data_IF_623071928323
#
_entry.id   IF_623071928323
#
_cell.length_a   1.000
_cell.length_b   1.000
_cell.length_c   1.000
_cell.angle_alpha   90.00
_cell.angle_beta   90.00
_cell.angle_gamma   90.00
#
_symmetry.space_group_name_H-M   'P 1'
#
loop_
_entity.id
_entity.type
_entity.pdbx_description
1 polymer ?
#
# COMPACT_ATOMS: atom_id res chain seq x y z
N UNK A 1 1.03 -26.00 20.72
CA UNK A 1 0.44 -24.86 21.01
C UNK A 1 0.70 -24.45 22.53
N UNK A 2 1.18 -23.20 22.92
CA UNK A 2 1.30 -22.35 24.72
C UNK A 2 1.96 -21.33 24.54
N UNK A 3 1.91 -20.17 25.18
CA UNK A 3 1.98 -19.25 25.16
C UNK A 3 3.14 -17.98 25.97
N UNK A 4 3.75 -17.38 25.48
CA UNK A 4 5.39 -16.75 26.05
C UNK A 4 5.38 -15.27 26.41
N UNK A 5 5.74 -14.28 27.23
CA UNK A 5 6.24 -13.75 27.75
C UNK A 5 7.15 -11.97 27.38
N UNK A 6 6.94 -11.20 26.68
CA UNK A 6 8.20 -10.01 26.36
C UNK A 6 9.03 -8.95 27.46
N UNK A 7 9.97 -8.49 27.14
CA UNK A 7 10.95 -7.64 28.28
C UNK A 7 11.61 -6.85 27.05
N UNK A 8 11.67 -5.67 28.18
CA UNK A 8 11.82 -4.12 27.44
C UNK A 8 13.37 -3.87 26.07
N UNK A 9 13.30 -2.52 25.83
CA UNK A 9 14.37 -2.56 25.07
C UNK A 9 14.64 -0.90 25.04
N UNK A 10 15.82 -0.26 24.75
CA UNK A 10 16.39 1.28 24.11
C UNK A 10 16.06 1.54 23.15
N UNK A 11 16.18 2.70 22.89
CA UNK A 11 15.83 3.05 21.11
C UNK A 11 16.17 3.78 20.42
N UNK A 12 16.76 3.68 19.35
CA UNK A 12 16.74 4.91 18.33
C UNK A 12 16.36 4.63 16.84
N UNK A 13 15.81 5.19 16.02
CA UNK A 13 15.35 5.59 14.79
C UNK A 13 16.09 5.25 13.58
N UNK A 14 15.03 5.10 12.81
CA UNK A 14 14.59 5.38 11.43
C UNK A 14 13.26 4.26 10.97
N UNK A 15 12.39 4.77 10.44
CA UNK A 15 11.05 4.29 10.13
C UNK A 15 11.22 3.62 8.43
N UNK A 16 11.50 2.34 8.16
CA UNK A 16 11.46 1.47 6.69
C UNK A 16 11.41 -0.16 7.07
N UNK A 17 9.91 -0.81 7.44
CA UNK A 17 10.21 -1.96 8.36
C UNK A 17 11.91 -2.45 8.89
N UNK A 18 11.72 -2.19 9.60
CA UNK A 18 13.34 -2.09 10.36
C UNK A 18 13.64 -3.26 10.70
N UNK A 19 14.45 -4.32 10.11
CA UNK A 19 14.98 -5.11 10.78
C UNK A 19 15.81 -5.49 12.12
N UNK A 20 14.92 -6.01 12.60
CA UNK A 20 15.27 -5.75 14.33
C UNK A 20 15.84 -6.73 15.35
N UNK A 21 16.79 -6.77 16.07
CA UNK A 21 17.32 -7.91 16.89
C UNK A 21 16.59 -7.39 18.05
N UNK A 22 15.43 -8.82 18.28
CA UNK A 22 14.50 -9.23 19.57
C UNK A 22 15.32 -9.93 20.74
N UNK A 23 14.90 -10.37 21.55
CA UNK A 23 15.54 -11.31 22.49
C UNK A 23 14.11 -12.10 23.08
N UNK A 24 13.53 -13.08 22.54
CA UNK A 24 13.22 -14.12 23.11
C UNK A 24 13.55 -15.05 24.30
N UNK A 25 13.10 -15.25 25.22
CA UNK A 25 12.67 -16.25 26.35
C UNK A 25 12.17 -17.52 26.17
N UNK A 26 12.34 -18.86 25.47
CA UNK A 26 11.43 -20.08 25.83
C UNK A 26 11.05 -20.45 26.85
N UNK A 27 10.67 -21.09 27.21
CA UNK A 27 9.36 -22.21 27.97
C UNK A 27 10.82 -22.22 29.30
N UNK A 28 11.47 -22.76 28.91
CA UNK A 28 12.55 -23.56 29.50
C UNK A 28 13.72 -22.59 30.14
N UNK A 29 13.09 -21.40 29.65
CA UNK A 29 14.26 -19.67 30.66
C UNK A 29 15.14 -19.24 29.47
N UNK A 30 15.42 -20.37 28.57
CA UNK A 30 16.93 -19.80 27.60
C UNK A 30 16.24 -18.79 26.66
N UNK A 31 17.60 -17.81 26.58
CA UNK A 31 17.05 -16.26 26.43
C UNK A 31 18.02 -16.43 24.52
N UNK A 32 17.10 -16.65 23.47
CA UNK A 32 17.36 -16.59 21.93
C UNK A 32 17.36 -15.06 21.37
N UNK A 33 18.59 -14.34 20.67
CA UNK A 33 18.52 -13.17 19.76
C UNK A 33 18.17 -13.66 18.42
N UNK A 34 17.15 -12.83 18.00
CA UNK A 34 16.31 -13.43 16.62
C UNK A 34 16.06 -11.83 15.87
N UNK A 35 16.91 -12.13 14.80
CA UNK A 35 17.15 -11.14 13.64
C UNK A 35 15.87 -11.13 12.41
N UNK A 36 14.96 -10.57 12.86
CA UNK A 36 13.75 -9.69 11.85
C UNK A 36 12.39 -8.79 11.73
N UNK A 37 11.74 -8.88 10.93
CA UNK A 37 11.08 -7.98 11.06
C UNK A 37 9.86 -8.38 11.99
N UNK A 38 9.55 -7.63 13.34
CA UNK A 38 8.85 -7.42 14.10
C UNK A 38 8.18 -6.31 14.70
N UNK A 39 6.65 -6.13 13.36
CA UNK A 39 5.96 -4.81 13.58
C UNK A 39 5.39 -4.40 14.80
N UNK A 40 5.59 -5.54 16.12
CA UNK A 40 5.48 -5.37 17.57
C UNK A 40 6.42 -5.85 18.30
N UNK A 41 6.78 -5.20 19.18
CA UNK A 41 8.06 -5.75 20.12
C UNK A 41 7.55 -5.25 21.50
N UNK A 42 6.09 -4.67 22.14
CA UNK A 42 5.98 -4.56 23.44
C UNK A 42 6.14 -5.91 23.84
N UNK A 43 6.24 -5.81 25.71
CA UNK A 43 6.44 -6.76 26.38
C UNK A 43 5.71 -7.49 26.73
N UNK A 44 3.81 -6.94 26.33
CA UNK A 44 2.30 -7.66 26.13
C UNK A 44 2.11 -8.94 25.24
N UNK A 45 3.16 -8.74 24.38
CA UNK A 45 2.90 -9.54 22.85
C UNK A 45 3.72 -10.86 23.28
N UNK A 46 2.79 -11.71 22.99
CA UNK A 46 3.29 -13.44 22.70
C UNK A 46 3.69 -13.09 21.38
N UNK A 47 4.79 -13.48 20.55
CA UNK A 47 5.43 -13.99 19.63
C UNK A 47 5.64 -15.04 19.20
N UNK A 48 4.77 -15.81 18.07
CA UNK A 48 5.72 -17.25 17.49
C UNK A 48 6.06 -16.88 16.00
N UNK A 49 7.55 -17.41 15.59
CA UNK A 49 7.82 -17.31 14.43
C UNK A 49 8.77 -18.62 13.96
N UNK A 50 8.79 -18.84 12.53
CA UNK A 50 10.10 -19.71 12.52
C UNK A 50 11.59 -18.66 12.29
N UNK A 51 12.59 -19.58 12.52
CA UNK A 51 13.42 -19.99 12.77
C UNK A 51 14.76 -20.04 11.52
N UNK A 52 15.55 -19.65 11.33
CA UNK A 52 16.82 -20.56 10.60
C UNK A 52 17.82 -19.82 11.09
N UNK A 53 19.01 -20.84 11.04
CA UNK A 53 20.39 -20.10 11.11
C UNK A 53 21.04 -19.51 9.94
N UNK A 54 22.19 -18.73 10.23
CA UNK A 54 23.01 -18.32 9.32
C UNK A 54 24.10 -18.62 9.19
N UNK A 55 24.97 -18.50 8.18
CA UNK A 55 26.38 -19.29 8.19
C UNK A 55 27.41 -18.97 9.40
N UNK A 56 26.88 -17.61 9.94
CA UNK A 56 27.71 -17.11 11.58
C UNK A 56 27.13 -17.86 12.67
N UNK A 57 25.93 -18.85 12.44
CA UNK A 57 25.19 -19.18 13.42
C UNK A 57 24.03 -18.50 14.30
N UNK A 58 23.92 -17.09 13.80
CA UNK A 58 22.84 -16.48 14.27
C UNK A 58 21.13 -16.64 14.01
N UNK A 59 20.18 -16.79 14.67
CA UNK A 59 18.91 -16.61 14.62
C UNK A 59 18.69 -15.75 13.41
N UNK A 60 17.89 -16.11 12.20
CA UNK A 60 17.40 -15.18 11.24
C UNK A 60 15.98 -15.90 11.32
N UNK A 61 15.00 -14.99 11.13
CA UNK A 61 13.38 -14.98 10.68
C UNK A 61 13.19 -14.33 9.52
N UNK A 62 13.24 -15.04 8.20
CA UNK A 62 13.15 -15.12 7.05
C UNK A 62 11.57 -14.65 6.55
N UNK A 63 10.91 -14.44 7.13
CA UNK A 63 9.36 -14.64 7.40
C UNK A 63 8.91 -13.82 8.46
N UNK A 64 7.57 -13.22 8.81
CA UNK A 64 6.67 -12.77 9.58
C UNK A 64 6.52 -13.34 10.59
N UNK A 65 6.27 -13.19 11.94
CA UNK A 65 5.84 -13.67 13.06
C UNK A 65 4.15 -13.33 13.31
N UNK A 66 3.93 -14.42 14.25
CA UNK A 66 1.96 -14.32 14.30
C UNK A 66 2.14 -13.89 15.65
N UNK A 67 1.41 -13.08 16.35
CA UNK A 67 0.91 -12.56 17.20
C UNK A 67 -0.19 -12.77 18.06
N UNK A 68 -0.07 -13.10 19.46
CA UNK A 68 -1.09 -13.01 20.43
C UNK A 68 -0.94 -11.68 22.02
N UNK A 69 -2.13 -11.48 22.50
CA UNK A 69 -1.88 -11.58 23.84
C UNK A 69 -1.35 -11.80 25.03
N UNK A 70 -0.51 -11.86 25.51
CA UNK A 70 -0.32 -12.55 26.60
C UNK A 70 -1.60 -12.61 27.77
N UNK A 71 -2.12 -14.33 27.85
CA UNK A 71 -3.00 -13.55 28.81
C UNK A 71 -1.97 -14.24 30.37
N UNK A 72 -1.18 -14.61 30.48
CA UNK A 72 -0.32 -14.46 31.90
C UNK A 72 0.81 -13.00 31.51
N UNK A 73 0.16 -11.74 32.40
CA UNK A 73 0.85 -10.90 32.43
C UNK A 73 0.97 -10.01 34.11
N UNK A 74 1.96 -9.50 34.43
CA UNK A 74 2.64 -9.53 35.57
C UNK A 74 2.00 -8.04 35.92
N UNK A 75 2.32 -7.53 37.20
CA UNK A 75 2.36 -6.80 37.67
C UNK A 75 3.04 -5.58 37.02
N UNK A 76 4.65 -6.10 36.23
CA UNK A 76 5.08 -5.24 35.80
C UNK A 76 5.19 -4.64 34.78
N UNK A 77 4.55 -6.05 33.47
CA UNK A 77 4.05 -5.94 32.27
C UNK A 77 2.51 -4.53 32.21
N UNK A 78 1.55 -4.77 32.93
CA UNK A 78 0.88 -3.87 33.31
C UNK A 78 1.51 -2.29 33.33
N UNK A 79 2.52 -2.13 34.09
CA UNK A 79 3.05 -1.04 34.22
C UNK A 79 3.73 -0.52 32.90
N UNK A 80 4.37 -1.01 32.75
CA UNK A 80 5.13 -0.68 31.34
C UNK A 80 3.90 -0.58 30.01
N UNK A 81 3.00 -1.07 30.23
CA UNK A 81 1.65 -0.73 29.60
C UNK A 81 0.82 0.60 29.86
N UNK A 82 0.56 0.49 30.95
CA UNK A 82 0.07 2.01 30.90
C UNK A 82 1.01 3.29 30.77
N UNK A 83 2.47 2.81 31.53
CA UNK A 83 3.10 3.93 30.78
C UNK A 83 3.29 4.34 29.27
N UNK A 84 3.01 3.27 28.52
CA UNK A 84 2.98 3.09 26.92
C UNK A 84 1.66 3.87 26.33
N UNK A 85 0.57 3.99 27.26
CA UNK A 85 -0.42 4.66 27.30
C UNK A 85 -0.58 5.89 27.69
N UNK A 86 0.78 6.38 28.38
CA UNK A 86 0.86 7.84 28.23
C UNK A 86 0.86 8.43 29.75
N UNK A 87 0.12 7.55 30.66
CA UNK A 87 0.47 7.79 32.18
C UNK A 87 1.37 7.68 32.91
N UNK A 88 1.48 8.92 33.74
CA UNK A 88 2.56 9.40 34.65
C UNK A 88 2.92 8.07 35.62
N UNK A 89 4.63 8.47 35.83
CA UNK A 89 4.98 6.95 36.79
C UNK A 89 3.98 7.03 37.89
N UNK A 90 3.84 8.35 38.78
CA UNK A 90 3.23 8.24 39.94
C UNK A 90 1.76 7.45 40.11
N UNK A 91 0.68 7.96 39.27
CA UNK A 91 -0.35 7.27 39.02
C UNK A 91 -0.82 5.93 38.93
N UNK A 92 0.61 5.08 38.37
CA UNK A 92 1.07 4.11 38.03
C UNK A 92 1.69 3.05 39.09
N UNK A 93 2.21 4.10 39.52
CA UNK A 93 2.69 3.13 41.29
C UNK A 93 1.53 3.52 42.72
N UNK A 94 0.80 4.42 42.15
CA UNK A 94 -0.45 4.44 43.04
C UNK A 94 -1.87 3.37 42.91
N UNK A 95 -1.51 3.36 41.19
CA UNK A 95 -2.73 2.07 41.20
C UNK A 95 -1.75 0.47 41.51
N UNK A 96 -0.56 0.38 41.36
CA UNK A 96 -0.10 -0.92 41.49
C UNK A 96 -0.67 -1.03 43.50
N UNK A 97 -0.17 -0.19 43.80
CA UNK A 97 -0.29 -0.26 45.60
C UNK A 97 -2.02 -0.56 46.24
N UNK A 98 -2.57 -0.14 45.33
CA UNK A 98 -3.78 -0.48 45.32
C UNK A 98 -4.41 -1.28 45.10
N UNK A 99 -3.77 -2.07 44.09
CA UNK A 99 -4.47 -3.36 43.76
C UNK A 99 -3.98 -4.35 44.76
N UNK A 100 -5.06 -5.09 44.89
CA UNK A 100 -5.42 -6.61 45.93
C UNK A 100 -4.06 -7.17 45.57
N UNK A 101 -3.77 -7.78 46.61
CA UNK A 101 -2.67 -9.01 46.02
C UNK A 101 -3.17 -10.17 45.32
N UNK A 102 -4.51 -10.55 45.63
CA UNK A 102 -5.31 -11.74 45.00
C UNK A 102 -5.33 -11.31 43.46
N UNK A 103 -5.91 -9.92 43.44
CA UNK A 103 -6.53 -9.75 41.83
C UNK A 103 -5.30 -9.70 40.42
N UNK A 104 -5.77 -10.88 39.63
CA UNK A 104 -4.74 -10.78 38.55
C UNK A 104 -6.05 -9.72 37.66
N UNK A 105 -4.50 -8.50 36.91
CA UNK A 105 -4.84 -7.72 35.99
C UNK A 105 -4.34 -8.39 35.19
N UNK A 106 -5.23 -8.03 33.38
CA UNK A 106 -4.67 -8.61 32.19
C UNK A 106 -4.90 -7.27 32.02
N UNK A 107 -4.58 -7.06 30.33
CA UNK A 107 -4.55 -6.14 29.72
C UNK A 107 -6.57 -5.71 29.18
N UNK A 108 -7.06 -6.95 29.06
CA UNK A 108 -8.75 -6.98 28.34
C UNK A 108 -10.05 -6.32 29.90
N UNK A 109 -8.87 -6.84 31.39
CA UNK A 109 -9.48 -6.35 32.08
C UNK A 109 -9.20 -5.34 33.25
N UNK A 110 -7.76 -4.47 32.35
CA UNK A 110 -7.04 -3.46 33.40
C UNK A 110 -8.32 -2.07 32.92
N UNK A 111 -9.30 -2.23 31.88
CA UNK A 111 -10.29 -0.84 32.43
C UNK A 111 -11.45 -0.60 33.08
N UNK A 112 -11.52 -1.87 33.35
CA UNK A 112 -12.56 -2.15 34.54
C UNK A 112 -11.79 -1.89 35.72
N UNK A 113 -10.39 -2.39 36.37
CA UNK A 113 -9.91 -2.03 37.08
C UNK A 113 -9.23 -0.87 37.46
N UNK A 114 -9.03 -0.03 36.86
CA UNK A 114 -8.90 1.26 36.32
C UNK A 114 -10.23 2.25 37.12
N UNK A 115 -11.33 2.00 36.08
CA UNK A 115 -12.28 2.55 36.67
C UNK A 115 -12.54 2.32 38.65
N UNK A 116 -12.74 1.40 38.73
CA UNK A 116 -12.88 0.57 40.44
C UNK A 116 -11.57 1.88 41.16
N UNK A 117 -10.40 1.54 40.65
CA UNK A 117 -9.57 2.42 41.42
C UNK A 117 -9.88 4.27 41.05
N UNK A 118 -10.43 4.43 40.12
CA UNK A 118 -11.32 5.74 40.02
C UNK A 118 -11.89 6.29 40.78
N UNK A 119 -12.82 4.74 40.76
CA UNK A 119 -13.92 5.34 41.91
C UNK A 119 -13.42 5.33 43.24
N UNK A 120 -12.77 4.72 43.67
CA UNK A 120 -11.39 4.38 45.29
C UNK A 120 -10.89 5.49 45.22
N UNK A 121 -10.32 6.00 44.51
CA UNK A 121 -9.27 7.02 44.94
C UNK A 121 -9.92 8.45 44.60
N UNK A 122 -10.69 8.80 45.71
CA UNK A 122 -11.38 10.11 46.01
C UNK A 122 -10.44 11.31 46.23
N UNK A 123 -9.13 11.22 45.94
CA UNK A 123 -7.90 11.94 46.38
C UNK A 123 -7.04 12.94 45.52
N UNK A 124 -7.44 12.69 44.10
CA UNK A 124 -6.56 13.58 43.50
C UNK A 124 -6.90 14.45 42.45
N UNK A 125 -8.16 15.05 42.01
CA UNK A 125 -8.52 15.80 41.20
C UNK A 125 -8.56 15.51 39.57
N UNK A 126 -8.41 13.66 39.54
CA UNK A 126 -8.59 13.05 38.50
C UNK A 126 -9.83 12.63 37.46
N UNK A 127 -10.19 13.44 36.78
CA UNK A 127 -11.93 13.22 36.68
C UNK A 127 -12.00 11.86 35.98
N UNK A 128 -12.95 11.49 36.73
CA UNK A 128 -13.54 9.76 36.26
C UNK A 128 -13.94 9.51 34.52
N UNK A 129 -12.57 9.10 33.95
CA UNK A 129 -12.95 8.37 32.80
C UNK A 129 -11.33 9.07 32.30
N UNK A 130 -10.90 9.68 32.75
CA UNK A 130 -9.18 10.21 32.27
C UNK A 130 -8.12 8.86 32.10
N UNK A 131 -7.99 8.10 32.90
CA UNK A 131 -7.29 7.16 32.51
C UNK A 131 -7.78 6.15 31.10
N UNK A 132 -9.07 5.66 31.45
CA UNK A 132 -9.51 4.71 30.22
C UNK A 132 -9.33 5.76 28.91
N UNK A 133 -9.56 6.94 28.93
CA UNK A 133 -9.62 7.84 27.80
C UNK A 133 -8.23 7.91 27.40
N UNK A 134 -7.11 7.72 28.24
CA UNK A 134 -5.15 7.41 28.12
C UNK A 134 -5.38 6.31 26.88
N UNK A 135 -5.65 5.45 28.03
CA UNK A 135 -5.64 3.84 27.10
C UNK A 135 -6.19 4.17 26.18
N UNK A 136 -7.29 4.22 25.55
CA UNK A 136 -8.74 3.79 24.37
C UNK A 136 -7.88 4.78 23.47
N UNK A 137 -7.36 6.30 23.62
CA UNK A 137 -6.96 7.15 22.81
C UNK A 137 -5.32 6.67 22.51
N UNK A 138 -4.64 6.03 23.17
CA UNK A 138 -3.23 5.32 23.03
C UNK A 138 -3.11 4.33 21.90
N UNK A 139 -1.97 4.80 21.10
CA UNK A 139 -1.65 3.55 20.02
C UNK A 139 -1.35 2.18 20.99
N UNK A 140 -1.02 2.21 21.76
CA UNK A 140 -0.60 0.84 22.48
C UNK A 140 -1.99 0.09 22.84
N UNK A 141 -2.76 1.13 23.71
CA UNK A 141 -4.48 0.51 23.80
C UNK A 141 -4.94 0.37 22.98
N UNK A 142 -4.99 0.87 21.48
CA UNK A 142 -5.39 0.35 19.88
C UNK A 142 -4.76 -0.56 19.84
N UNK A 143 -3.86 -0.75 20.03
CA UNK A 143 -3.34 -2.27 19.11
C UNK A 143 -3.63 -3.21 20.22
N UNK A 144 -3.46 -3.33 21.60
CA UNK A 144 -4.30 -4.18 22.26
C UNK A 144 -5.77 -4.56 22.10
N UNK A 145 -6.65 -3.35 22.17
CA UNK A 145 -7.74 -3.82 21.90
C UNK A 145 -8.20 -4.36 20.38
N UNK A 146 -7.41 -4.30 19.45
CA UNK A 146 -7.33 -4.47 18.10
C UNK A 146 -7.23 -5.99 18.23
N UNK A 147 -5.98 -6.16 19.03
CA UNK A 147 -5.63 -7.74 19.23
C UNK A 147 -6.82 -8.73 20.16
N UNK A 148 -7.76 -8.08 20.94
CA UNK A 148 -8.26 -8.96 21.68
C UNK A 148 -9.96 -9.12 20.87
N UNK A 149 -10.11 -8.18 19.69
CA UNK A 149 -11.46 -8.65 19.12
C UNK A 149 -11.05 -9.10 17.82
N UNK A 150 -9.37 -9.21 17.46
CA UNK A 150 -9.43 -9.77 15.82
C UNK A 150 -8.27 -10.87 15.74
N UNK A 151 -8.41 -12.12 17.29
CA UNK A 151 -7.42 -12.76 17.17
C UNK A 151 -6.99 -13.42 15.62
N UNK A 152 -7.60 -13.60 14.60
CA UNK A 152 -7.36 -14.16 13.52
C UNK A 152 -6.56 -13.55 13.07
N UNK A 153 -6.48 -12.35 12.71
CA UNK A 153 -5.91 -11.44 12.04
C UNK A 153 -4.34 -10.99 12.80
N UNK A 154 -4.15 -10.82 14.08
CA UNK A 154 -2.88 -10.88 14.41
C UNK A 154 -2.16 -12.01 14.51
N UNK A 155 -2.97 -12.71 14.43
CA UNK A 155 -1.76 -14.61 13.94
C UNK A 155 -2.07 -14.86 12.09
N UNK A 156 -2.78 -14.16 11.49
CA UNK A 156 -2.42 -14.72 10.46
C UNK A 156 -1.85 -13.30 9.27
N UNK A 157 -2.67 -12.15 9.44
CA UNK A 157 -2.70 -10.98 8.71
C UNK A 157 -0.40 -10.75 8.34
N UNK A 158 -0.48 -10.38 9.49
CA UNK A 158 1.43 -10.21 9.51
C UNK A 158 2.02 -11.24 8.44
N UNK A 159 1.57 -12.53 7.80
CA UNK A 159 1.92 -13.55 6.86
C UNK A 159 1.45 -12.97 5.56
N UNK A 160 0.06 -13.04 5.63
CA UNK A 160 -1.04 -12.78 4.45
C UNK A 160 -0.32 -11.67 3.84
N UNK A 161 -0.26 -10.19 4.75
CA UNK A 161 -0.18 -8.87 4.35
C UNK A 161 0.26 -8.01 4.86
N UNK A 162 1.46 -8.63 4.88
CA UNK A 162 2.64 -7.64 6.05
C UNK A 162 2.26 -5.86 5.71
N UNK A 163 2.54 -5.65 5.07
CA UNK A 163 2.59 -4.27 4.83
C UNK A 163 0.77 -3.37 5.62
N UNK A 164 0.51 -4.14 5.28
CA UNK A 164 -1.27 -3.67 5.60
C UNK A 164 -1.68 -4.08 7.02
N UNK A 165 -0.91 -4.80 7.78
CA UNK A 165 -0.95 -5.52 9.31
C UNK A 165 -0.18 -4.17 10.10
N UNK A 166 0.96 -3.26 9.60
CA UNK A 166 1.49 -2.81 10.51
C UNK A 166 0.91 -1.45 10.02
N UNK A 167 0.28 -1.05 8.75
CA UNK A 167 -0.23 0.15 9.13
C UNK A 167 -1.96 -0.15 9.37
N UNK A 168 -2.30 -1.01 9.90
CA UNK A 168 -3.75 -1.23 10.58
C UNK A 168 -3.87 -0.39 12.28
N UNK A 169 -2.03 -1.57 12.66
CA UNK A 169 -2.38 -1.24 14.14
C UNK A 169 -1.22 0.23 14.77
N UNK A 170 -0.66 0.77 13.38
CA UNK A 170 0.01 2.11 13.68
C UNK A 170 -1.11 3.27 14.15
N UNK A 171 -0.81 4.06 14.91
CA UNK A 171 -1.97 5.21 14.60
C UNK A 171 -1.62 6.28 13.12
N UNK A 172 -2.19 6.84 12.43
CA UNK A 172 -1.57 7.39 11.24
C UNK A 172 -0.55 8.68 11.37
N UNK A 173 0.45 8.73 10.60
CA UNK A 173 1.49 9.35 10.38
C UNK A 173 1.19 11.10 11.50
N UNK A 174 2.30 11.51 11.96
CA UNK A 174 2.13 12.54 12.41
C UNK A 174 2.17 14.09 11.67
N UNK A 175 1.19 14.16 12.30
CA UNK A 175 0.67 15.59 11.26
C UNK A 175 1.66 16.60 12.11
N UNK A 176 2.19 17.34 11.68
CA UNK A 176 3.31 18.74 12.19
C UNK A 176 2.47 19.91 12.62
N UNK A 177 1.27 19.66 12.27
CA UNK A 177 0.31 21.18 12.95
C UNK A 177 0.12 21.04 13.88
N UNK A 178 0.74 22.04 15.08
CA UNK A 178 0.56 22.29 16.17
C UNK A 178 -0.07 23.66 16.75
N UNK A 179 -1.51 24.12 15.94
CA UNK A 179 -2.64 25.04 16.41
C UNK A 179 -3.53 24.45 17.40
N UNK A 180 -3.73 25.48 18.42
CA UNK A 180 -4.76 24.72 19.30
C UNK A 180 -6.14 24.45 18.84
N UNK A 181 -6.85 25.34 17.67
CA UNK A 181 -7.69 25.79 17.01
C UNK A 181 -7.82 24.17 15.96
N UNK A 182 -6.94 23.84 15.37
CA UNK A 182 -6.68 22.75 14.31
C UNK A 182 -6.60 21.38 15.63
N UNK A 183 -6.45 21.64 16.54
CA UNK A 183 -6.48 20.43 17.71
C UNK A 183 -7.61 19.76 18.35
N UNK A 184 -8.55 19.93 18.23
CA UNK A 184 -10.38 19.57 18.27
C UNK A 184 -10.56 18.98 16.93
N UNK A 185 -10.30 19.36 15.97
CA UNK A 185 -10.82 18.62 14.65
C UNK A 185 -9.70 17.69 14.04
N UNK A 186 -8.58 17.99 14.24
CA UNK A 186 -7.23 16.57 14.40
C UNK A 186 -7.72 15.49 15.40
N UNK A 187 -8.22 15.78 16.44
CA UNK A 187 -8.51 14.53 16.92
C UNK A 187 -10.18 13.56 17.06
N UNK A 188 -11.10 14.62 16.35
CA UNK A 188 -12.12 14.21 15.60
C UNK A 188 -12.04 13.06 14.38
N UNK A 189 -10.99 13.92 13.85
CA UNK A 189 -10.39 13.43 12.44
C UNK A 189 -9.52 11.95 12.38
N UNK A 190 -8.96 12.29 13.54
CA UNK A 190 -8.03 10.73 14.33
C UNK A 190 -9.23 9.57 14.79
N UNK A 191 -10.16 9.70 15.61
CA UNK A 191 -11.01 9.12 15.97
C UNK A 191 -12.10 8.70 14.74
N UNK A 192 -12.41 8.87 13.67
CA UNK A 192 -12.90 8.71 12.33
C UNK A 192 -11.77 7.70 11.57
N UNK A 193 -10.45 8.25 11.61
CA UNK A 193 -9.57 7.11 10.87
C UNK A 193 -9.36 6.06 11.51
N UNK A 194 -9.48 6.19 13.32
CA UNK A 194 -9.33 4.73 13.73
C UNK A 194 -10.35 3.96 13.98
N UNK A 195 -11.81 4.21 13.58
CA UNK A 195 -13.02 3.66 13.79
C UNK A 195 -12.75 2.80 12.43
N UNK A 196 -12.47 3.78 11.00
CA UNK A 196 -12.40 2.87 9.82
C UNK A 196 -11.40 1.80 9.89
N UNK A 197 -10.17 1.97 10.52
CA UNK A 197 -9.68 0.82 11.03
C UNK A 197 -10.43 0.09 11.85
N UNK A 198 -11.25 -0.04 12.65
CA UNK A 198 -11.36 -0.94 13.43
C UNK A 198 -12.23 -1.57 12.24
N UNK A 199 -13.06 -0.89 11.74
CA UNK A 199 -13.89 -1.74 10.61
C UNK A 199 -13.39 -2.98 9.79
N UNK A 200 -12.16 -2.21 9.25
CA UNK A 200 -11.48 -2.87 8.27
C UNK A 200 -10.70 -4.21 8.85
N UNK A 201 -10.17 -3.95 10.25
CA UNK A 201 -9.73 -5.28 11.30
C UNK A 201 -10.97 -6.01 11.19
N UNK A 202 -12.12 -5.66 11.48
CA UNK A 202 -13.17 -6.52 11.72
C UNK A 202 -13.80 -7.63 10.60
N UNK A 203 -13.54 -6.88 9.47
CA UNK A 203 -13.91 -7.51 7.90
C UNK A 203 -13.04 -8.36 7.70
N UNK A 204 -11.54 -8.16 7.99
CA UNK A 204 -10.61 -8.74 7.95
C UNK A 204 -10.27 -10.16 8.76
N UNK A 205 -11.03 -10.07 10.18
CA UNK A 205 -10.94 -11.25 10.93
C UNK A 205 -12.06 -12.06 10.10
N UNK A 206 -13.67 -11.76 10.13
CA UNK A 206 -14.68 -12.54 9.23
C UNK A 206 -13.49 -13.08 7.57
N UNK A 207 -13.16 -12.19 7.27
CA UNK A 207 -12.35 -13.04 5.97
C UNK A 207 -11.44 -14.08 6.22
N UNK A 208 -10.61 -14.06 7.22
CA UNK A 208 -9.64 -14.96 7.56
C UNK A 208 -10.23 -16.32 8.25
N UNK A 209 -11.66 -15.79 9.12
CA UNK A 209 -12.41 -17.16 9.65
C UNK A 209 -13.00 -17.36 8.56
N UNK A 210 -13.50 -17.12 7.62
CA UNK A 210 -14.64 -18.02 7.07
C UNK A 210 -13.90 -18.40 5.35
N UNK A 211 -13.67 -17.15 4.86
CA UNK A 211 -13.53 -17.00 3.74
C UNK A 211 -12.18 -16.70 3.35
N UNK A 212 -11.34 -17.57 3.78
CA UNK A 212 -9.32 -17.05 3.19
C UNK A 212 -9.02 -16.68 1.80
N UNK A 213 -9.80 -17.52 0.99
CA UNK A 213 -9.07 -17.46 -0.22
C UNK A 213 -9.37 -16.26 -0.82
N UNK A 214 -10.97 -15.58 -0.32
CA UNK A 214 -10.39 -13.99 -1.01
C UNK A 214 -9.33 -13.19 -0.97
N UNK A 215 -8.77 -13.17 0.21
CA UNK A 215 -6.90 -12.79 0.30
C UNK A 215 -6.50 -12.66 -0.68
N UNK A 216 -6.59 -13.84 -1.55
CA UNK A 216 -5.41 -14.39 -2.50
C UNK A 216 -5.62 -13.80 -3.97
N UNK A 217 -6.65 -12.50 -4.29
CA UNK A 217 -7.43 -12.25 -5.52
C UNK A 217 -7.35 -10.62 -4.68
N UNK A 218 -6.44 -10.32 -5.42
CA UNK A 218 -6.24 -8.56 -5.53
C UNK A 218 -7.92 -7.74 -5.54
N UNK A 219 -8.38 -7.86 -6.29
CA UNK A 219 -9.59 -7.28 -6.79
C UNK A 219 -10.72 -7.61 -5.50
N UNK A 220 -11.14 -8.70 -4.96
CA UNK A 220 -11.55 -9.02 -4.14
C UNK A 220 -11.41 -8.04 -3.00
N UNK A 221 -10.22 -8.31 -2.39
CA UNK A 221 -9.60 -8.03 -1.24
C UNK A 221 -9.72 -5.81 -1.47
N UNK A 222 -9.51 -5.81 -2.38
CA UNK A 222 -9.89 -4.40 -2.65
C UNK A 222 -11.34 -4.23 -2.72
N UNK A 223 -12.13 -4.76 -2.80
CA UNK A 223 -13.57 -4.36 -2.67
C UNK A 223 -14.15 -4.13 -1.91
N UNK A 224 -13.62 -5.18 -0.84
CA UNK A 224 -14.10 -5.44 0.49
C UNK A 224 -13.20 -4.97 1.64
N UNK A 225 -12.26 -4.12 0.92
CA UNK A 225 -11.18 -3.46 2.28
C UNK A 225 -10.77 -2.13 1.82
N UNK A 226 -11.06 -1.37 0.37
CA UNK A 226 -9.86 -0.67 0.21
C UNK A 226 -8.82 -1.15 0.16
N UNK A 227 -8.32 -1.77 0.02
CA UNK A 227 -6.62 -2.26 0.35
C UNK A 227 -5.62 -2.13 -1.39
N UNK A 228 -5.10 -1.37 -1.62
CA UNK A 228 -4.39 -0.67 -2.79
C UNK A 228 -3.18 -2.21 -2.80
N UNK A 229 -2.98 -3.26 -3.63
CA UNK A 229 -2.03 -3.94 -3.69
C UNK A 229 -1.76 -4.92 -2.72
N UNK A 230 -3.08 -5.72 -2.06
CA UNK A 230 -3.73 -6.25 -1.03
C UNK A 230 -3.86 -7.79 -1.64
N UNK A 231 -2.67 -8.52 -1.83
CA UNK A 231 -3.23 -9.88 -2.39
C UNK A 231 -2.29 -10.71 -1.36
N UNK A 232 -2.65 -12.07 -0.86
CA UNK A 232 -1.73 -13.09 -0.17
C UNK A 232 -1.22 -13.80 -1.53
N UNK A 233 0.08 -14.23 -1.52
CA UNK A 233 0.77 -15.17 -2.07
C UNK A 233 0.38 -16.50 -1.70
N UNK A 234 0.60 -17.58 -2.74
CA UNK A 234 0.07 -18.96 -1.95
C UNK A 234 1.35 -19.26 -1.37
N UNK A 235 2.74 -19.53 -0.91
CA UNK A 235 3.10 -19.55 0.35
C UNK A 235 3.00 -19.47 1.91
N UNK A 236 2.07 -17.97 1.41
CA UNK A 236 1.89 -17.57 2.73
C UNK A 236 0.58 -18.01 3.25
N UNK A 237 -0.30 -18.43 2.55
CA UNK A 237 -1.42 -19.44 2.83
C UNK A 237 -1.24 -20.98 3.59
N UNK A 238 0.27 -21.53 3.26
CA UNK A 238 0.60 -22.35 3.23
C UNK A 238 1.68 -22.35 4.61
N UNK A 239 2.02 -21.23 4.76
CA UNK A 239 2.73 -20.85 5.95
C UNK A 239 1.91 -20.35 7.17
N UNK A 240 0.65 -20.09 6.38
CA UNK A 240 0.04 -20.26 7.73
C UNK A 240 -1.22 -21.19 8.01
N UNK A 241 -1.03 -22.53 7.83
CA UNK A 241 -1.72 -23.10 7.42
C UNK A 241 -3.30 -23.45 7.15
N UNK A 242 -3.61 -22.15 6.16
CA UNK A 242 -4.88 -21.93 5.90
C UNK A 242 -5.39 -22.62 4.36
N UNK A 243 -4.22 -23.17 3.37
CA UNK A 243 -4.25 -23.44 1.98
C UNK A 243 -5.39 -24.83 1.95
N UNK A 244 -5.07 -25.48 3.30
CA UNK A 244 -5.70 -26.54 3.10
C UNK A 244 -7.38 -26.17 3.98
N UNK A 245 -7.70 -25.58 4.25
CA UNK A 245 -9.54 -24.92 4.28
C UNK A 245 -9.97 -24.49 3.35
N UNK A 246 -9.37 -23.95 2.08
CA UNK A 246 -9.96 -23.10 1.00
C UNK A 246 -10.58 -24.20 0.24
N UNK A 247 -11.96 -24.11 0.01
CA UNK A 247 -12.86 -25.06 -0.79
C UNK A 247 -11.95 -25.29 -2.02
N UNK A 248 -12.49 -26.67 -2.86
CA UNK A 248 -11.60 -27.07 -3.57
C UNK A 248 -11.79 -26.24 -5.13
N UNK A 249 -12.91 -25.44 -5.15
CA UNK A 249 -13.72 -24.87 -6.45
C UNK A 249 -12.95 -23.09 -6.46
N UNK A 250 -12.34 -22.84 -4.78
CA UNK A 250 -11.73 -21.44 -5.13
C UNK A 250 -10.26 -21.86 -4.93
N UNK A 251 -9.70 -23.24 -3.96
CA UNK A 251 -8.37 -23.34 -4.45
C UNK A 251 -7.88 -23.81 -6.01
N UNK A 252 -8.53 -24.15 -6.82
CA UNK A 252 -8.84 -24.20 -8.07
C UNK A 252 -9.02 -22.98 -9.43
N UNK A 253 -9.71 -22.07 -8.50
CA UNK A 253 -9.49 -20.52 -9.05
C UNK A 253 -8.29 -20.04 -8.58
N UNK A 254 -7.63 -19.90 -7.43
CA UNK A 254 -6.88 -19.21 -6.99
C UNK A 254 -5.32 -19.76 -7.98
N UNK A 255 -5.01 -21.09 -8.04
CA UNK A 255 -4.25 -21.83 -8.62
C UNK A 255 -3.96 -21.07 -10.12
N UNK A 256 -5.72 -21.12 -11.06
CA UNK A 256 -5.61 -20.48 -12.27
C UNK A 256 -5.15 -19.26 -12.48
N UNK A 257 -5.83 -18.22 -11.38
CA UNK A 257 -5.31 -17.03 -11.30
C UNK A 257 -3.63 -16.49 -11.47
N UNK A 258 -3.10 -17.62 -10.93
CA UNK A 258 -2.05 -17.11 -10.54
C UNK A 258 -1.00 -18.02 -11.90
N UNK A 259 -1.35 -19.01 -12.17
CA UNK A 259 -0.76 -19.31 -13.60
C UNK A 259 -0.62 -18.12 -14.32
N UNK A 260 -2.51 -17.71 -14.73
CA UNK A 260 -1.90 -16.39 -15.64
C UNK A 260 -1.22 -15.36 -15.14
N UNK A 261 -1.05 -14.95 -13.85
CA UNK A 261 -0.54 -14.47 -13.85
C UNK A 261 1.28 -14.26 -13.68
N UNK A 262 1.51 -15.26 -13.67
CA UNK A 262 2.81 -15.92 -13.83
C UNK A 262 3.36 -15.88 -15.19
N UNK A 263 2.42 -16.23 -15.91
CA UNK A 263 2.23 -15.98 -17.80
C UNK A 263 2.56 -15.03 -18.47
N UNK A 264 1.56 -13.85 -18.13
CA UNK A 264 2.03 -12.70 -18.17
C UNK A 264 2.97 -11.59 -17.62
N UNK A 265 3.19 -12.32 -16.36
CA UNK A 265 4.55 -11.67 -16.19
C UNK A 265 5.51 -11.83 -16.32
N UNK A 266 5.41 -13.20 -17.41
CA UNK A 266 7.08 -14.11 -17.74
C UNK A 266 6.83 -13.51 -19.27
N UNK A 267 6.04 -13.31 -20.11
CA UNK A 267 6.39 -12.33 -21.41
C UNK A 267 5.90 -10.99 -21.86
N UNK A 268 4.97 -10.32 -20.64
CA UNK A 268 4.47 -9.15 -21.10
C UNK A 268 2.79 -9.29 -21.57
N UNK A 269 2.92 -10.38 -22.08
CA UNK A 269 1.24 -10.44 -22.33
C UNK A 269 0.12 -9.88 -21.68
N UNK A 270 -0.97 -9.45 -22.02
CA UNK A 270 -2.29 -8.37 -20.93
C UNK A 270 -2.92 -9.65 -21.11
N UNK A 271 -3.15 -10.79 -21.75
CA UNK A 271 -3.74 -12.05 -22.18
C UNK A 271 -3.34 -13.28 -22.22
N UNK A 272 -3.72 -14.28 -22.00
CA UNK A 272 -3.47 -15.69 -22.22
C UNK A 272 -5.10 -16.57 -23.13
N UNK A 273 -4.34 -17.56 -23.81
CA UNK A 273 -5.09 -18.52 -24.29
C UNK A 273 -5.63 -19.34 -23.73
N UNK A 274 -7.13 -19.81 -23.62
CA UNK A 274 -7.52 -21.09 -23.12
C UNK A 274 -6.30 -21.96 -22.71
N UNK A 275 -6.13 -22.60 -24.28
CA UNK A 275 -5.20 -23.22 -24.55
C UNK A 275 -3.81 -23.41 -23.84
N UNK A 276 -3.13 -22.17 -23.84
CA UNK A 276 -1.96 -21.87 -22.71
C UNK A 276 -2.77 -22.47 -21.32
N UNK A 277 -3.73 -22.15 -20.94
CA UNK A 277 -4.21 -22.09 -19.58
C UNK A 277 -4.49 -23.45 -19.63
N UNK A 278 -4.29 -24.51 -20.31
CA UNK A 278 -5.49 -26.00 -19.92
C UNK A 278 -4.47 -26.51 -18.59
N UNK A 279 -5.72 -26.82 -18.13
CA UNK A 279 -5.12 -27.46 -16.93
C UNK A 279 -5.77 -29.39 -16.74
N UNK A 280 -5.16 -29.66 -15.96
CA UNK A 280 -5.31 -31.22 -16.62
C UNK A 280 -6.17 -31.99 -16.43
N UNK A 281 -7.66 -31.38 -15.31
CA UNK A 281 -8.93 -32.09 -15.32
C UNK A 281 -9.73 -30.39 -15.84
N UNK A 282 -10.32 -30.65 -16.83
CA UNK A 282 -11.06 -29.60 -18.18
C UNK A 282 -12.27 -29.23 -16.92
N UNK A 283 -13.05 -30.37 -16.78
CA UNK A 283 -14.47 -30.09 -16.00
C UNK A 283 -14.44 -28.94 -14.42
N UNK A 284 -13.12 -29.41 -13.87
CA UNK A 284 -12.56 -28.08 -13.08
C UNK A 284 -12.19 -27.14 -13.33
N UNK A 285 -11.71 -26.51 -14.15
CA UNK A 285 -10.82 -25.72 -14.83
C UNK A 285 -12.16 -24.69 -15.29
N UNK A 286 -13.19 -25.39 -16.16
CA UNK A 286 -14.46 -24.70 -16.29
C UNK A 286 -14.79 -24.15 -15.41
N UNK A 287 -15.30 -24.81 -13.99
CA UNK A 287 -15.74 -24.24 -13.19
C UNK A 287 -15.39 -23.35 -12.38
N UNK A 288 -13.77 -23.46 -12.48
CA UNK A 288 -12.96 -22.11 -11.95
C UNK A 288 -12.97 -21.09 -12.77
N UNK A 289 -13.27 -21.16 -13.55
CA UNK A 289 -13.62 -20.10 -15.14
C UNK A 289 -14.34 -19.32 -14.81
N UNK A 290 -15.59 -19.97 -14.97
CA UNK A 290 -16.72 -19.13 -14.44
C UNK A 290 -16.93 -18.70 -12.88
N UNK A 291 -16.61 -19.19 -11.99
CA UNK A 291 -16.49 -18.85 -10.83
C UNK A 291 -15.47 -17.07 -10.85
N UNK A 292 -14.60 -17.31 -11.49
CA UNK A 292 -13.47 -16.18 -11.88
C UNK A 292 -14.08 -15.21 -12.57
N UNK A 293 -14.75 -15.30 -13.46
CA UNK A 293 -15.67 -14.89 -14.43
C UNK A 293 -16.58 -14.11 -13.60
N UNK A 294 -17.63 -14.53 -12.90
CA UNK A 294 -18.47 -14.40 -12.09
C UNK A 294 -18.70 -13.33 -11.02
N UNK A 295 -16.68 -13.62 -10.62
CA UNK A 295 -16.38 -12.51 -9.39
C UNK A 295 -15.78 -11.49 -9.73
N UNK A 296 -15.54 -11.12 -11.10
CA UNK A 296 -15.56 -9.93 -12.11
C UNK A 296 -13.74 -10.25 -12.10
N UNK A 297 -13.23 -11.57 -11.56
CA UNK A 297 -11.93 -11.09 -11.15
C UNK A 297 -11.11 -11.32 -12.77
N UNK A 298 -11.63 -12.11 -13.82
CA UNK A 298 -11.63 -12.18 -14.97
C UNK A 298 -11.91 -11.89 -16.03
N UNK A 299 -11.83 -11.49 -17.13
CA UNK A 299 -12.49 -11.29 -18.28
C UNK A 299 -12.34 -12.29 -19.48
N UNK A 300 -13.28 -13.22 -20.03
CA UNK A 300 -13.20 -14.26 -20.84
C UNK A 300 -13.90 -14.00 -22.35
N UNK A 301 -13.36 -13.62 -23.32
CA UNK A 301 -13.36 -12.71 -24.84
C UNK A 301 -12.88 -14.00 -25.54
N UNK A 302 -14.05 -14.69 -26.43
CA UNK A 302 -13.76 -15.78 -27.77
C UNK A 302 -13.40 -16.81 -26.89
N UNK A 303 -11.81 -16.94 -27.08
CA UNK A 303 -10.39 -17.89 -26.56
C UNK A 303 -9.50 -16.87 -25.63
N UNK A 304 -9.68 -15.75 -25.51
CA UNK A 304 -8.41 -14.93 -24.62
C UNK A 304 -9.57 -14.97 -23.08
N UNK A 305 -8.39 -15.17 -22.11
CA UNK A 305 -8.43 -15.18 -20.68
C UNK A 305 -7.21 -13.76 -20.45
N UNK A 306 -8.16 -12.92 -19.72
CA UNK A 306 -7.45 -11.29 -19.13
C UNK A 306 -7.67 -11.39 -17.85
N UNK A 307 -6.57 -10.69 -16.93
CA UNK A 307 -7.12 -10.20 -15.73
C UNK A 307 -7.95 -9.03 -15.92
N UNK A 308 -8.63 -9.12 -15.02
CA UNK A 308 -10.07 -8.06 -15.19
C UNK A 308 -9.26 -6.57 -15.13
N UNK A 309 -8.65 -5.90 -14.90
CA UNK A 309 -7.73 -4.93 -14.55
C UNK A 309 -6.54 -4.56 -16.23
N UNK A 310 -6.25 -5.82 -16.63
CA UNK A 310 -5.56 -5.76 -17.93
C UNK A 310 -6.41 -5.35 -19.26
N UNK A 311 -7.64 -5.81 -19.14
CA UNK A 311 -8.52 -5.72 -19.97
C UNK A 311 -9.23 -4.39 -19.89
N UNK A 312 -9.53 -3.65 -18.45
CA UNK A 312 -10.34 -3.07 -18.14
C UNK A 312 -9.33 -1.68 -18.79
N UNK A 313 -7.36 -1.99 -18.57
CA UNK A 313 -6.58 -0.98 -19.10
C UNK A 313 -6.64 -0.82 -20.42
N UNK A 314 -6.43 -2.08 -21.43
CA UNK A 314 -6.57 -2.35 -22.63
C UNK A 314 -7.73 -1.18 -23.27
N UNK A 315 -8.58 -1.84 -22.96
CA UNK A 315 -10.03 -1.14 -23.30
C UNK A 315 -10.21 0.32 -23.10
N UNK A 316 -9.66 0.67 -21.73
CA UNK A 316 -9.57 2.11 -21.51
C UNK A 316 -8.72 2.91 -22.37
N UNK A 317 -7.73 2.58 -22.17
CA UNK A 317 -6.53 3.32 -23.05
C UNK A 317 -7.31 3.35 -24.94
N UNK A 318 -7.68 2.22 -25.57
CA UNK A 318 -7.71 1.92 -26.31
C UNK A 318 -8.88 3.58 -26.55
N UNK A 319 -10.61 3.18 -25.74
CA UNK A 319 -11.25 4.48 -25.56
C UNK A 319 -11.08 5.97 -25.58
N UNK A 320 -9.97 6.16 -24.91
CA UNK A 320 -9.37 7.26 -24.57
C UNK A 320 -8.43 7.60 -25.66
N UNK A 321 -7.69 7.09 -26.50
CA UNK A 321 -7.53 7.11 -27.64
C UNK A 321 -8.03 7.47 -28.77
N UNK A 322 -9.66 6.88 -28.61
CA UNK A 322 -10.40 7.19 -29.85
C UNK A 322 -11.08 8.26 -29.70
N UNK A 323 -11.36 8.37 -28.34
CA UNK A 323 -11.82 10.34 -28.53
C UNK A 323 -11.19 11.24 -29.07
N UNK A 324 -9.49 11.05 -28.57
CA UNK A 324 -8.43 11.78 -28.93
C UNK A 324 -8.15 12.15 -30.11
N UNK A 325 -8.49 10.95 -30.94
CA UNK A 325 -8.37 11.00 -32.63
C UNK A 325 -9.45 11.54 -33.12
N UNK A 326 -10.87 11.07 -32.42
CA UNK A 326 -12.19 11.42 -33.32
C UNK A 326 -12.99 12.97 -32.86
N UNK A 327 -12.71 13.03 -31.60
CA UNK A 327 -13.59 13.47 -31.07
C UNK A 327 -13.10 15.48 -31.01
N UNK A 328 -11.92 15.59 -30.28
CA UNK A 328 -11.21 16.70 -30.18
C UNK A 328 -10.37 17.45 -31.11
N UNK A 329 -11.25 18.42 -31.51
CA UNK A 329 -10.33 19.39 -32.38
C UNK A 329 -9.24 19.63 -32.25
N UNK A 330 -8.52 19.73 -32.96
CA UNK A 330 -6.89 19.66 -32.71
C UNK A 330 -6.04 20.09 -34.12
N UNK A 331 -5.76 21.28 -33.65
CA UNK A 331 -4.96 22.38 -34.81
C UNK A 331 -3.42 23.55 -34.12
N UNK A 332 -2.61 22.94 -34.28
CA UNK A 332 -1.56 24.09 -33.52
C UNK A 332 -1.52 24.77 -35.20
N UNK A 333 -1.80 25.92 -35.37
CA UNK A 333 -1.30 27.34 -36.64
C UNK A 333 0.21 27.19 -36.50
N UNK A 334 1.19 26.46 -37.32
CA UNK A 334 2.43 26.82 -37.36
C UNK A 334 3.05 27.13 -39.05
N UNK A 335 3.47 27.73 -39.53
CA UNK A 335 4.38 27.78 -40.56
C UNK A 335 5.53 26.62 -40.44
N UNK A 336 5.18 25.21 -40.31
CA UNK A 336 6.64 24.41 -40.60
C UNK A 336 7.63 24.55 -41.36
N UNK A 337 7.89 25.06 -42.20
CA UNK A 337 8.54 25.06 -43.39
C UNK A 337 9.41 26.23 -42.93
N UNK A 338 9.07 27.66 -42.47
CA UNK A 338 9.84 28.68 -41.87
C UNK A 338 10.32 28.28 -40.57
N UNK A 339 9.89 27.85 -40.34
CA UNK A 339 10.25 27.24 -38.46
C UNK A 339 11.16 26.53 -39.06
N UNK A 340 11.33 25.49 -39.48
CA UNK A 340 12.40 24.46 -40.00
C UNK A 340 13.93 25.18 -40.45
N UNK A 341 13.50 25.94 -41.44
CA UNK A 341 14.61 26.88 -42.02
C UNK A 341 15.01 27.92 -40.97
N UNK A 342 14.17 28.12 -40.34
CA UNK A 342 14.94 29.43 -38.94
C UNK A 342 15.69 28.28 -38.36
N UNK A 343 15.54 27.03 -37.65
CA UNK A 343 16.08 26.44 -36.73
C UNK A 343 17.26 26.11 -37.10
N UNK A 344 17.24 25.41 -38.96
CA UNK A 344 18.79 24.60 -39.56
C UNK A 344 19.27 25.17 -40.47
N UNK A 345 18.77 26.24 -41.04
CA UNK A 345 19.59 27.08 -41.88
C UNK A 345 18.85 27.19 -43.92
N UNK A 346 19.01 27.43 -44.59
CA UNK A 346 18.96 27.38 -45.66
C UNK A 346 20.38 25.94 -46.53
N UNK A 347 21.30 25.46 -45.82
CA UNK A 347 22.69 25.18 -46.25
C UNK A 347 21.97 23.63 -46.09
N UNK A 348 20.91 22.74 -46.56
CA UNK A 348 20.90 21.33 -46.44
C UNK A 348 19.21 21.35 -46.64
N UNK A 349 19.10 19.85 -47.40
CA UNK A 349 17.72 19.28 -47.53
C UNK A 349 17.34 19.24 -46.37
N UNK A 350 16.10 20.17 -46.12
CA UNK A 350 15.32 19.60 -44.45
C UNK A 350 14.69 18.48 -44.52
N UNK A 351 15.50 17.67 -43.76
CA UNK A 351 14.83 16.28 -44.12
C UNK A 351 13.36 15.66 -43.71
N UNK A 352 13.26 15.57 -45.04
CA UNK A 352 11.77 15.09 -45.39
C UNK A 352 10.88 14.34 -43.89
N UNK A 353 11.55 13.58 -43.34
CA UNK A 353 10.95 12.91 -41.91
C UNK A 353 10.71 13.79 -40.83
N UNK A 354 11.35 15.03 -40.94
CA UNK A 354 11.57 16.20 -39.83
C UNK A 354 10.40 16.46 -40.11
N UNK A 355 10.12 17.03 -41.48
CA UNK A 355 9.36 18.04 -42.02
C UNK A 355 7.25 17.50 -41.68
N UNK A 356 7.59 15.89 -42.05
CA UNK A 356 6.90 15.12 -41.86
C UNK A 356 6.10 15.39 -40.03
N UNK A 357 7.19 14.77 -39.36
CA UNK A 357 7.12 15.02 -37.79
C UNK A 357 6.32 15.96 -37.41
N UNK A 358 6.82 17.08 -37.38
CA UNK A 358 6.58 18.77 -37.35
C UNK A 358 5.09 18.62 -38.21
N UNK A 359 4.11 18.27 -38.79
CA UNK A 359 3.30 18.81 -39.83
C UNK A 359 2.25 17.74 -38.76
N UNK A 360 2.64 16.28 -38.51
CA UNK A 360 2.12 15.52 -38.46
C UNK A 360 1.61 16.12 -36.60
N UNK A 361 2.76 16.84 -35.98
CA UNK A 361 2.48 17.20 -34.57
C UNK A 361 1.16 18.51 -34.60
N UNK A 362 1.34 19.37 -36.02
CA UNK A 362 0.56 20.64 -36.25
C UNK A 362 -1.15 19.85 -36.03
N UNK A 363 -1.46 18.86 -36.76
CA UNK A 363 -2.69 18.74 -37.65
C UNK A 363 -3.35 17.09 -37.06
N UNK A 364 -1.91 16.42 -35.92
CA UNK A 364 -3.09 15.19 -35.14
C UNK A 364 -3.06 15.33 -34.04
N UNK A 365 -4.17 15.20 -33.09
CA UNK A 365 -4.19 15.53 -31.44
C UNK A 365 -2.86 14.18 -30.73
N UNK A 366 -3.08 13.10 -31.84
CA UNK A 366 -2.25 12.13 -31.51
C UNK A 366 -1.05 12.10 -32.01
N UNK A 367 0.25 12.16 -32.41
CA UNK A 367 1.20 11.73 -32.59
C UNK A 367 2.64 10.41 -32.39
N UNK A 368 2.58 9.66 -32.58
CA UNK A 368 3.91 8.56 -32.77
C UNK A 368 5.04 9.09 -33.87
N UNK A 369 6.22 9.40 -32.74
CA UNK A 369 7.26 9.48 -33.73
C UNK A 369 8.38 8.54 -33.48
N UNK A 370 8.88 7.63 -33.76
CA UNK A 370 9.30 6.58 -33.60
C UNK A 370 11.31 6.77 -34.63
N UNK A 371 11.75 6.36 -34.02
CA UNK A 371 13.59 6.21 -34.68
C UNK A 371 14.37 5.90 -34.06
N UNK A 372 15.86 5.85 -34.08
CA UNK A 372 17.10 5.54 -33.66
C UNK A 372 17.72 6.50 -32.82
N UNK A 373 18.67 6.41 -32.19
CA UNK A 373 19.38 7.49 -31.11
C UNK A 373 19.87 8.51 -32.39
N UNK A 374 19.75 9.42 -31.96
CA UNK A 374 20.47 10.60 -32.45
C UNK A 374 19.52 11.12 -33.95
N UNK A 375 18.34 10.64 -34.60
CA UNK A 375 17.78 11.22 -35.48
C UNK A 375 17.06 11.95 -35.46
N UNK A 376 17.54 13.37 -34.78
CA UNK A 376 16.63 14.63 -34.44
C UNK A 376 14.97 14.45 -33.50
N UNK A 377 14.66 13.51 -32.82
CA UNK A 377 13.26 13.52 -32.95
C UNK A 377 13.06 14.31 -31.83
N UNK A 378 13.70 14.43 -30.68
CA UNK A 378 13.93 15.72 -29.61
C UNK A 378 13.68 16.79 -29.80
N UNK A 379 14.60 16.75 -30.63
CA UNK A 379 14.95 18.39 -31.67
C UNK A 379 13.69 18.94 -32.46
N UNK A 380 12.54 18.32 -32.90
CA UNK A 380 11.62 18.75 -34.19
C UNK A 380 10.19 18.69 -32.70
N UNK A 381 10.53 18.09 -31.66
CA UNK A 381 9.40 18.38 -31.09
C UNK A 381 9.38 19.83 -30.23
N UNK A 382 10.61 19.83 -29.51
CA UNK A 382 10.82 20.76 -28.82
C UNK A 382 11.15 22.61 -29.74
N UNK A 383 11.22 22.06 -31.17
CA UNK A 383 10.63 23.27 -32.00
C UNK A 383 9.91 23.89 -32.69
N UNK A 384 8.64 22.53 -32.94
CA UNK A 384 7.15 22.89 -33.01
C UNK A 384 6.85 23.70 -31.93
N UNK A 385 7.19 23.35 -30.11
CA UNK A 385 6.22 23.62 -29.17
C UNK A 385 6.95 25.18 -28.89
N UNK A 386 8.10 25.15 -28.97
CA UNK A 386 8.80 26.70 -28.60
C UNK A 386 7.99 27.52 -29.85
N UNK A 387 7.87 27.10 -30.63
CA UNK A 387 7.22 28.11 -32.26
C UNK A 387 5.38 28.78 -31.48
N UNK A 388 5.00 27.03 -31.73
CA UNK A 388 3.58 27.56 -30.55
C UNK A 388 3.67 28.60 -29.68
N UNK A 389 4.55 28.32 -28.45
CA UNK A 389 4.91 29.38 -27.64
C UNK A 389 5.09 31.03 -27.87
N UNK A 390 5.83 31.27 -28.78
CA UNK A 390 6.48 32.19 -29.24
C UNK A 390 5.42 33.38 -29.91
N UNK A 391 4.41 31.85 -30.58
CA UNK A 391 3.48 32.87 -31.70
C UNK A 391 2.33 33.54 -30.86
N UNK A 392 2.18 33.25 -29.49
CA UNK A 392 1.81 34.21 -28.48
C UNK A 392 1.80 35.41 -28.12
N UNK A 393 3.36 34.90 -27.67
CA UNK A 393 3.99 36.53 -27.03
C UNK A 393 3.61 37.64 -27.51
N UNK A 394 3.48 37.41 -29.44
CA UNK A 394 3.05 38.96 -29.83
C UNK A 394 2.31 39.16 -29.82
N UNK A 395 1.28 39.55 -29.02
CA UNK A 395 -0.85 39.37 -29.33
C UNK A 395 -0.39 40.25 -28.02
N UNK A 396 -1.19 41.35 -28.69
CA UNK A 396 -1.49 42.36 -27.31
C UNK A 396 -2.89 41.86 -26.21
N UNK A 397 -3.36 40.82 -26.44
CA UNK A 397 -4.63 40.17 -25.60
C UNK A 397 -4.20 38.93 -25.01
N UNK A 398 -4.89 38.30 -24.00
CA UNK A 398 -4.74 37.01 -23.44
C UNK A 398 -6.03 36.01 -24.52
N UNK A 399 -5.97 35.77 -25.93
CA UNK A 399 -7.11 35.16 -26.52
C UNK A 399 -7.18 33.74 -25.47
N UNK A 400 -8.61 33.19 -25.12
CA UNK A 400 -8.94 32.39 -24.28
C UNK A 400 -8.09 30.62 -24.42
N UNK A 401 -7.94 31.06 -26.00
CA UNK A 401 -6.86 29.87 -26.55
C UNK A 401 -5.03 30.21 -26.24
N UNK A 402 -4.39 29.97 -25.32
CA UNK A 402 -3.12 29.55 -24.79
C UNK A 402 -2.35 28.04 -24.90
N UNK A 403 -1.49 28.19 -25.93
CA UNK A 403 -0.97 26.46 -25.71
C UNK A 403 -0.27 26.27 -24.69
N UNK A 404 -0.79 25.41 -23.61
CA UNK A 404 -0.29 25.13 -22.80
C UNK A 404 0.56 23.71 -22.51
N UNK A 405 2.23 23.87 -22.72
CA UNK A 405 2.69 22.09 -22.91
C UNK A 405 3.07 22.11 -21.53
N UNK A 406 2.99 21.21 -21.62
CA UNK A 406 3.18 20.05 -20.81
C UNK A 406 4.49 18.61 -21.04
N UNK A 407 5.60 18.90 -20.24
CA UNK A 407 6.47 17.45 -20.78
C UNK A 407 6.64 16.79 -19.85
N UNK A 408 6.61 15.61 -20.45
CA UNK A 408 6.26 14.72 -19.40
C UNK A 408 7.59 13.35 -19.59
N UNK A 409 8.16 12.52 -19.19
CA UNK A 409 9.09 11.14 -18.83
C UNK A 409 8.58 10.16 -17.92
N UNK A 410 9.09 8.75 -18.58
CA UNK A 410 8.57 7.63 -17.34
C UNK A 410 9.51 7.51 -16.50
N UNK A 411 10.80 8.17 -16.67
CA UNK A 411 12.21 7.79 -15.22
C UNK A 411 12.19 9.61 -15.54
N UNK A 412 12.89 10.09 -14.10
CA UNK A 412 13.62 10.89 -13.42
C UNK A 412 14.67 12.01 -14.50
N UNK A 413 15.57 10.84 -15.00
CA UNK A 413 16.95 10.37 -15.91
C UNK A 413 16.51 11.24 -17.12
N UNK A 414 15.09 10.21 -17.92
CA UNK A 414 14.77 11.05 -19.45
C UNK A 414 13.76 11.85 -19.01
N UNK A 415 13.51 12.53 -17.76
CA UNK A 415 12.53 13.62 -17.77
C UNK A 415 13.69 14.95 -17.38
N UNK A 416 15.04 14.82 -16.77
CA UNK A 416 15.81 15.66 -16.94
C UNK A 416 16.47 16.06 -17.89
N UNK A 417 16.70 14.84 -19.11
CA UNK A 417 17.19 14.92 -20.16
C UNK A 417 16.26 15.73 -21.32
N UNK A 418 14.88 15.47 -21.29
CA UNK A 418 13.81 16.36 -21.47
C UNK A 418 13.71 18.16 -21.37
N UNK A 419 14.60 18.46 -20.21
CA UNK A 419 14.59 19.75 -19.66
C UNK A 419 15.98 19.67 -20.22
N UNK A 420 16.32 19.69 -20.43
CA UNK A 420 18.08 19.84 -20.42
C UNK A 420 17.87 20.68 -22.27
N UNK A 421 17.66 19.79 -22.62
CA UNK A 421 17.34 19.94 -24.94
C UNK A 421 16.68 21.01 -24.82
N UNK A 422 15.24 20.69 -24.14
CA UNK A 422 13.90 21.38 -24.52
C UNK A 422 13.78 23.13 -24.29
N UNK A 423 14.52 22.68 -22.86
CA UNK A 423 14.80 24.35 -21.83
C UNK A 423 13.49 24.61 -21.23
N UNK A 424 12.78 24.03 -21.31
CA UNK A 424 11.31 24.00 -20.81
C UNK A 424 11.24 22.78 -19.74
N UNK A 425 10.43 23.17 -18.60
CA UNK A 425 10.15 22.27 -17.49
C UNK A 425 9.67 21.49 -18.02
N UNK A 426 10.45 19.74 -17.81
CA UNK A 426 9.85 18.34 -17.83
C UNK A 426 9.74 17.59 -16.24
N UNK A 427 8.59 16.92 -16.40
CA UNK A 427 8.26 16.57 -15.48
C UNK A 427 7.96 14.37 -15.49
N UNK A 428 8.47 13.46 -14.33
CA UNK A 428 8.17 12.39 -14.54
C UNK A 428 6.20 12.13 -14.87
N UNK A 429 5.87 11.20 -15.39
CA UNK A 429 4.19 11.04 -15.36
C UNK A 429 4.03 10.30 -13.79
N UNK A 430 4.57 10.07 -12.85
CA UNK A 430 4.00 10.41 -11.46
C UNK A 430 3.73 11.12 -10.77
N UNK A 431 5.09 12.43 -11.40
CA UNK A 431 4.53 13.78 -10.54
C UNK A 431 3.66 14.26 -11.15
N UNK A 432 3.68 14.39 -12.55
CA UNK A 432 2.04 15.24 -13.13
C UNK A 432 0.72 14.41 -12.65
N UNK A 433 0.60 13.17 -12.53
CA UNK A 433 -0.04 12.49 -11.95
C UNK A 433 -0.64 12.91 -10.21
N UNK A 434 0.07 13.07 -9.28
CA UNK A 434 0.20 13.58 -7.96
C UNK A 434 0.06 15.21 -8.14
N UNK A 435 -0.16 15.67 -9.57
CA UNK A 435 -0.55 17.15 -9.27
C UNK A 435 -1.44 17.77 -9.69
N UNK A 436 -2.14 16.31 -10.64
CA UNK A 436 -3.84 16.81 -11.16
C UNK A 436 -4.77 15.59 -10.46
N UNK A 437 -4.67 15.47 -9.00
CA UNK A 437 -5.39 14.99 -8.12
C UNK A 437 -5.32 15.71 -6.72
#
# INVERSE_FOLDING_TARGET
>A
MRKIRVARRKTQRRKKEMIQILNFTESDGTTKRVLGRFPLSDPWWEVTCSVTQDSRGKLVMPGYPSYRLRSDIDNSVVSLFMKACGMSSDFVSQFIEWLPRERKVNLTNLPEALHEFEKAARIHKAVPGQMNTLVINSDAGYAVRAAHLFPQVMKHLPTLLPHHFAQLLQKGGRSKDKTPLGAKANEEAKRKTQEKKMIKLHKLEEIITRDVWKLGFHRIVYRETGFIKGEAKQNAFRTCGLFERIPPLQCSALKLYWKLKKETDRDGSTYKTMADLAMGNEDTADKALEFLKEQNIMVITRQRVALWEHHHYETGIAKSLGHLLWVTPWHIKIDVEAMLRDAFGEAGKLDDDQKRAAQMICDNPVTVISGVAGCGKTSVVSLVFKEAIHQEDGKPLPSEETVKVLLTAPTGRAASLLNKRTKLPAYTLHQVRSTLQ
#
